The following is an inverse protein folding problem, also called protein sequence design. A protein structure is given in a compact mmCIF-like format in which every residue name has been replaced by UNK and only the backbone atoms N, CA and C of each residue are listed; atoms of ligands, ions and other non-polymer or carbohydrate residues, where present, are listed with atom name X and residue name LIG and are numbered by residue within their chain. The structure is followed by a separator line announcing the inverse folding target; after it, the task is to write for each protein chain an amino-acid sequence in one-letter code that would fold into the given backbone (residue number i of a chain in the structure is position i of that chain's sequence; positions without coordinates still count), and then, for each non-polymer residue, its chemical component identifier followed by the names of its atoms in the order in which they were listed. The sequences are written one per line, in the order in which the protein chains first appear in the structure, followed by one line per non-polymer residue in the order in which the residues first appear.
data_IF_988393256420
#
_entry.id   IF_988393256420
#
_cell.length_a   1.000
_cell.length_b   1.000
_cell.length_c   1.000
_cell.angle_alpha   90.00
_cell.angle_beta   90.00
_cell.angle_gamma   90.00
#
_symmetry.space_group_name_H-M   'P 1'
#
loop_
_entity.id
_entity.type
_entity.pdbx_description
1 polymer ?
#
# COMPACT_ATOMS: atom_id res chain seq x y z
N UNK A 1 -15.17 10.05 1.57
CA UNK A 1 -14.48 10.24 -0.32
C UNK A 1 -14.25 9.11 -1.20
N UNK A 2 -13.91 9.10 -2.33
CA UNK A 2 -13.24 8.38 -3.53
C UNK A 2 -12.40 7.60 -3.62
N UNK A 3 -12.47 6.66 -3.50
CA UNK A 3 -10.43 6.06 -3.77
C UNK A 3 -10.66 4.67 -4.64
N UNK A 4 -9.50 5.28 -5.24
CA UNK A 4 -8.85 3.70 -6.02
C UNK A 4 -7.74 3.46 -5.39
N UNK A 5 -8.09 1.68 -4.94
CA UNK A 5 -6.99 1.64 -4.04
C UNK A 5 -6.12 -0.02 -4.96
N UNK A 6 -4.74 0.43 -5.00
CA UNK A 6 -4.13 -0.31 -5.23
C UNK A 6 -3.22 -1.28 -4.95
N UNK A 7 -3.32 -2.52 -4.75
CA UNK A 7 -2.21 -3.54 -4.05
C UNK A 7 -2.10 -5.10 -5.00
N UNK A 8 -1.54 -5.70 -4.35
CA UNK A 8 -1.72 -7.09 -4.86
C UNK A 8 -1.86 -8.40 -3.73
N UNK A 9 -0.88 -8.45 -2.62
CA UNK A 9 -0.84 -9.66 -1.92
C UNK A 9 -1.59 -9.67 -1.03
N UNK A 10 -1.59 -10.89 0.36
CA UNK A 10 -2.22 -10.23 1.34
C UNK A 10 -2.70 -9.54 2.28
N UNK A 11 -1.14 -8.37 2.45
CA UNK A 11 -0.87 -7.44 2.98
C UNK A 11 -1.96 -6.27 2.50
N UNK A 12 -2.10 -6.34 1.20
CA UNK A 12 -2.87 -5.14 0.43
C UNK A 12 -4.54 -5.60 0.93
N UNK A 13 -4.54 -6.98 0.47
CA UNK A 13 -5.75 -7.46 0.67
C UNK A 13 -6.40 -6.96 2.29
N UNK A 14 -5.78 -7.05 3.29
CA UNK A 14 -6.34 -7.08 4.43
C UNK A 14 -6.42 -5.37 5.00
N UNK A 15 -5.51 -5.16 4.27
CA UNK A 15 -5.60 -3.21 4.34
C UNK A 15 -7.17 -2.49 3.60
N UNK A 16 -7.15 -3.19 2.59
CA UNK A 16 -8.50 -3.18 1.81
C UNK A 16 -9.68 -3.71 2.27
N UNK A 17 -9.62 -4.28 3.18
CA UNK A 17 -10.79 -4.59 3.91
C UNK A 17 -11.30 -4.19 5.25
N UNK A 18 -10.26 -3.35 5.77
CA UNK A 18 -9.96 -2.38 6.96
C UNK A 18 -10.61 -0.90 5.89
N UNK A 19 -10.69 -0.80 5.06
CA UNK A 19 -10.82 0.29 4.00
C UNK A 19 -12.35 -0.04 3.86
N UNK A 20 -12.65 -0.98 3.44
CA UNK A 20 -14.24 -1.34 2.99
C UNK A 20 -15.19 -1.10 4.23
N UNK A 21 -14.81 -1.39 5.28
CA UNK A 21 -15.62 -0.90 6.81
C UNK A 21 -15.52 0.41 6.84
N UNK A 22 -14.89 1.13 6.33
CA UNK A 22 -14.96 2.48 6.51
C UNK A 22 -16.51 3.13 5.74
N UNK A 23 -16.53 4.34 5.78
CA UNK A 23 -17.39 5.51 5.48
C UNK A 23 -17.24 5.70 3.77
N UNK A 24 -15.65 5.48 3.77
CA UNK A 24 -14.71 5.80 2.23
C UNK A 24 -15.68 5.04 0.89
N UNK A 25 -15.87 5.05 -0.21
CA UNK A 25 -16.06 4.54 -1.05
C UNK A 25 -14.83 3.95 -2.08
N UNK A 26 -14.55 2.98 -1.84
CA UNK A 26 -13.48 2.19 -2.83
C UNK A 26 -14.14 1.95 -4.10
N UNK A 27 -13.67 3.13 -5.28
CA UNK A 27 -14.53 2.71 -6.57
C UNK A 27 -14.28 1.63 -7.65
N UNK A 28 -12.93 1.40 -7.38
CA UNK A 28 -12.49 0.43 -8.10
C UNK A 28 -10.42 -0.08 -7.42
N UNK A 29 -10.77 -1.56 -7.92
CA UNK A 29 -9.54 -2.06 -7.41
C UNK A 29 -8.34 -1.89 -8.64
N UNK A 30 -7.17 -1.42 -8.24
CA UNK A 30 -6.08 -2.26 -9.50
C UNK A 30 -5.05 -2.71 -8.79
N UNK A 31 -4.81 -3.63 -9.65
CA UNK A 31 -3.60 -5.12 -8.85
C UNK A 31 -2.72 -6.14 -9.99
N UNK A 32 -1.68 -6.54 -9.89
CA UNK A 32 -1.09 -6.76 -11.08
C UNK A 32 -2.10 -8.39 -11.17
N UNK A 33 -1.91 -8.84 -13.11
CA UNK A 33 -2.71 -9.65 -13.13
C UNK A 33 -2.76 -10.83 -12.85
N UNK A 34 -3.25 -11.73 -12.83
CA UNK A 34 -3.29 -13.30 -12.56
C UNK A 34 -1.58 -13.92 -13.25
N UNK A 35 -1.20 -14.75 -11.64
CA UNK A 35 -0.28 -15.01 -12.08
C UNK A 35 -0.02 -16.94 -11.92
N UNK A 36 0.86 -17.26 -12.61
CA UNK A 36 0.53 -18.89 -12.30
C UNK A 36 1.81 -19.12 -10.87
N UNK A 37 1.14 -19.70 -9.93
CA UNK A 37 1.71 -20.03 -8.26
C UNK A 37 1.40 -21.61 -8.45
N UNK A 38 2.24 -21.71 -7.31
CA UNK A 38 2.27 -22.77 -6.84
C UNK A 38 3.09 -23.70 -7.47
N UNK A 39 2.96 -25.68 -7.01
CA UNK A 39 3.65 -26.71 -8.25
C UNK A 39 2.67 -26.95 -8.69
N UNK A 40 0.99 -27.05 -8.66
CA UNK A 40 0.17 -27.18 -10.10
C UNK A 40 0.37 -26.38 -10.96
N UNK A 41 1.15 -25.16 -11.64
CA UNK A 41 1.05 -24.57 -12.26
C UNK A 41 -0.51 -23.61 -12.60
N UNK A 42 -1.35 -23.44 -11.49
CA UNK A 42 -2.63 -22.67 -11.57
C UNK A 42 -2.22 -21.28 -11.49
N UNK A 43 -3.09 -20.90 -12.81
CA UNK A 43 -3.72 -19.29 -12.84
C UNK A 43 -4.41 -19.09 -11.52
N UNK A 44 -3.73 -18.10 -10.77
CA UNK A 44 -4.17 -17.56 -9.39
C UNK A 44 -4.69 -16.13 -9.45
N UNK A 45 -5.80 -15.88 -9.31
CA UNK A 45 -6.17 -14.35 -9.08
C UNK A 45 -5.27 -13.75 -7.42
N UNK A 46 -4.83 -12.46 -7.60
CA UNK A 46 -4.48 -11.74 -6.25
C UNK A 46 -5.46 -11.75 -5.24
N UNK A 47 -4.33 -11.78 -4.25
CA UNK A 47 -5.71 -11.63 -2.96
C UNK A 47 -6.47 -10.12 -3.14
N UNK A 48 -6.28 -9.14 -3.30
CA UNK A 48 -6.51 -8.17 -3.32
C UNK A 48 -8.08 -8.27 -5.07
N UNK A 49 -7.52 -8.99 -5.88
CA UNK A 49 -8.68 -9.23 -7.06
C UNK A 49 -9.71 -10.40 -6.46
N UNK A 50 -9.82 -11.10 -5.59
CA UNK A 50 -10.63 -11.77 -4.82
C UNK A 50 -11.42 -11.01 -3.86
N UNK A 51 -10.57 -10.30 -2.69
CA UNK A 51 -11.33 -9.86 -2.26
C UNK A 51 -12.47 -8.63 -2.81
N UNK A 52 -11.91 -8.00 -3.98
CA UNK A 52 -12.53 -6.81 -4.90
C UNK A 52 -13.97 -7.37 -5.48
N UNK A 53 -13.67 -8.78 -6.17
CA UNK A 53 -14.82 -9.53 -6.46
C UNK A 53 -15.84 -9.93 -4.88
N UNK A 54 -15.67 -10.73 -4.24
CA UNK A 54 -16.59 -10.58 -3.40
C UNK A 54 -17.62 -9.27 -2.89
N UNK A 55 -16.97 -8.50 -2.64
CA UNK A 55 -17.78 -6.89 -2.69
C UNK A 55 -18.08 -6.00 -3.81
N UNK A 56 -18.17 -6.49 -5.33
CA UNK A 56 -18.40 -6.31 -6.53
C UNK A 56 -18.28 -4.86 -6.94
N UNK A 57 -16.55 -4.81 -6.28
CA UNK A 57 -15.79 -3.75 -6.82
C UNK A 57 -15.26 -3.60 -8.14
N UNK A 58 -15.25 -2.83 -9.16
CA UNK A 58 -14.30 -3.26 -10.63
C UNK A 58 -13.09 -3.51 -10.50
N UNK A 59 -12.34 -4.10 -11.05
CA UNK A 59 -10.78 -4.64 -11.15
C UNK A 59 -10.08 -4.13 -12.05
N UNK A 60 -9.07 -3.62 -11.96
CA UNK A 60 -8.19 -3.29 -13.21
C UNK A 60 -6.88 -3.92 -13.12
N UNK A 61 -6.42 -4.91 -13.91
CA UNK A 61 -4.89 -5.67 -14.04
C UNK A 61 -4.21 -5.05 -15.01
N UNK A 62 -3.23 -4.67 -14.07
CA UNK A 62 -1.91 -3.65 -14.80
C UNK A 62 -0.62 -4.34 -14.11
N UNK A 63 -0.04 -4.77 -14.86
CA UNK A 63 1.27 -4.50 -14.79
C UNK A 63 2.45 -3.61 -14.75
N UNK A 64 1.85 -2.35 -15.37
CA UNK A 64 2.23 -1.08 -15.16
C UNK A 64 1.21 -0.54 -15.52
N UNK A 65 1.55 0.82 -15.08
CA UNK A 65 0.47 1.93 -15.38
C UNK A 65 1.30 3.42 -16.31
N UNK A 66 1.67 2.78 -17.12
CA UNK A 66 3.00 3.22 -18.16
C UNK A 66 2.22 3.86 -19.58
N UNK A 67 0.70 2.93 -19.52
CA UNK A 67 0.03 2.85 -20.64
C UNK A 67 -1.16 4.46 -20.41
N UNK A 68 -1.29 4.66 -21.81
CA UNK A 68 -2.38 5.66 -22.39
C UNK A 68 -4.05 5.14 -21.85
N UNK A 69 -3.70 4.00 -21.68
CA UNK A 69 -5.52 3.11 -21.48
C UNK A 69 -5.06 2.88 -20.01
N UNK A 70 -4.37 2.85 -19.12
CA UNK A 70 -4.31 2.97 -17.74
C UNK A 70 -4.69 4.18 -17.16
N UNK A 71 -4.02 5.14 -17.59
CA UNK A 71 -4.22 6.52 -17.63
C UNK A 71 -5.98 6.96 -17.70
N UNK A 72 -6.39 6.63 -18.84
CA UNK A 72 -7.66 6.97 -19.12
C UNK A 72 -8.56 6.12 -18.01
N UNK A 73 -8.65 5.22 -18.12
CA UNK A 73 -9.16 4.39 -17.18
C UNK A 73 -9.28 4.78 -15.63
N UNK A 74 -8.22 4.90 -15.27
CA UNK A 74 -7.85 5.69 -13.69
C UNK A 74 -9.16 7.07 -13.45
N UNK A 75 -8.66 8.02 -14.69
CA UNK A 75 -9.76 9.16 -14.96
C UNK A 75 -10.64 8.91 -14.66
N UNK A 76 -11.42 8.21 -14.97
CA UNK A 76 -13.09 7.99 -15.62
C UNK A 76 -13.88 7.17 -14.42
N UNK A 77 -12.74 7.19 -13.27
CA UNK A 77 -13.25 6.75 -11.63
C UNK A 77 -13.30 7.83 -10.72
N UNK A 78 -12.88 8.79 -11.27
CA UNK A 78 -13.37 10.54 -10.66
C UNK A 78 -12.68 10.39 -9.20
N UNK A 79 -11.31 9.45 -8.81
CA UNK A 79 -11.22 9.38 -7.40
C UNK A 79 -10.30 10.65 -7.02
N UNK A 80 -10.60 11.13 -5.78
CA UNK A 80 -10.20 11.83 -4.86
C UNK A 80 -8.60 12.08 -4.21
N UNK A 81 -8.06 10.48 -3.97
CA UNK A 81 -7.28 9.94 -3.63
C UNK A 81 -7.33 8.22 -4.19
N UNK A 82 -5.53 7.79 -4.72
CA UNK A 82 -5.05 6.75 -4.43
C UNK A 82 -4.39 6.20 -2.96
N UNK A 83 -4.92 5.10 -2.65
CA UNK A 83 -4.65 4.28 -1.30
C UNK A 83 -3.50 3.26 -2.33
N UNK A 84 -2.66 2.96 -1.55
CA UNK A 84 -1.21 2.05 -2.24
C UNK A 84 -1.23 0.61 -1.25
N UNK A 85 -0.63 0.01 -1.28
CA UNK A 85 -0.28 -0.63 -0.62
C UNK A 85 0.24 -2.18 -1.32
N UNK A 86 1.50 -2.67 -1.22
CA UNK A 86 2.46 -3.63 -1.97
C UNK A 86 1.59 -3.87 -3.61
N UNK A 87 1.50 -3.07 -4.17
CA UNK A 87 1.31 -2.86 -5.99
C UNK A 87 1.72 -3.52 -6.57
N UNK A 88 3.23 -3.61 -6.34
CA UNK A 88 4.18 -3.88 -6.69
C UNK A 88 4.56 -3.55 -8.47
N UNK A 89 4.09 -2.09 -8.72
CA UNK A 89 4.83 -1.54 -9.72
C UNK A 89 5.02 -0.34 -9.68
N UNK A 90 6.19 0.71 -10.25
CA UNK A 90 5.96 2.20 -10.07
C UNK A 90 4.60 3.26 -10.55
N UNK A 91 4.29 3.89 -9.92
CA UNK A 91 3.54 4.63 -10.31
C UNK A 91 4.18 5.50 -11.27
N UNK A 92 3.89 6.48 -12.67
CA UNK A 92 4.29 7.41 -13.19
C UNK A 92 4.14 8.61 -12.35
N UNK A 93 4.90 9.54 -12.41
CA UNK A 93 4.88 11.20 -12.38
C UNK A 93 2.76 11.41 -12.40
N UNK A 94 2.73 11.27 -13.83
CA UNK A 94 1.37 11.23 -14.07
C UNK A 94 0.29 11.08 -13.23
N UNK A 95 0.17 9.88 -12.94
CA UNK A 95 -0.25 9.01 -11.93
C UNK A 95 -0.26 9.55 -10.43
N UNK A 96 0.38 9.95 -10.51
CA UNK A 96 0.95 10.19 -8.85
C UNK A 96 0.57 11.86 -8.79
N UNK A 97 0.33 12.33 -9.83
CA UNK A 97 -0.70 13.80 -10.00
C UNK A 97 -2.18 13.78 -10.05
N UNK A 98 -2.66 12.71 -10.39
CA UNK A 98 -4.11 12.40 -11.17
C UNK A 98 -5.22 12.79 -10.19
N UNK A 99 -4.77 12.48 -8.50
CA UNK A 99 -5.96 12.15 -7.94
C UNK A 99 -6.10 13.92 -6.84
N UNK A 100 -6.82 13.87 -6.53
CA UNK A 100 -6.91 15.93 -5.70
C UNK A 100 -5.66 15.52 -4.55
N UNK A 101 -6.00 14.65 -4.21
CA UNK A 101 -5.19 14.44 -2.36
C UNK A 101 -3.59 13.53 -2.65
N UNK A 102 -3.51 13.19 -4.48
CA UNK A 102 -1.97 12.56 -4.14
C UNK A 102 -3.05 10.89 -4.15
N UNK A 103 -1.67 10.04 -4.02
CA UNK A 103 -1.26 8.90 -3.43
C UNK A 103 -0.80 8.69 -2.20
N UNK A 104 -1.28 8.28 -1.27
CA UNK A 104 -0.82 7.33 0.22
C UNK A 104 -0.57 5.97 -0.27
N UNK A 105 0.32 5.93 0.38
CA UNK A 105 1.04 4.67 0.38
C UNK A 105 1.23 4.26 2.28
N UNK A 106 0.91 3.24 2.13
CA UNK A 106 0.86 1.89 3.67
C UNK A 106 2.09 1.20 3.21
N UNK A 107 3.21 2.18 4.35
CA UNK A 107 4.53 1.49 4.09
C UNK A 107 5.01 0.24 5.42
N UNK A 108 5.34 -0.58 5.18
CA UNK A 108 5.69 -1.91 6.61
C UNK A 108 6.71 -1.29 6.92
N UNK A 109 7.04 -0.54 7.41
CA UNK A 109 8.31 0.27 8.27
C UNK A 109 8.15 1.37 8.80
N UNK A 110 8.90 1.70 9.74
CA UNK A 110 9.16 2.94 10.59
C UNK A 110 9.92 3.75 9.74
N UNK A 111 9.57 4.08 8.92
CA UNK A 111 10.89 5.47 7.88
C UNK A 111 11.55 6.30 8.58
N UNK A 112 12.85 6.10 8.33
CA UNK A 112 13.39 6.40 6.87
C UNK A 112 14.07 4.84 6.74
N UNK A 113 13.69 3.96 7.94
CA UNK A 113 14.13 2.65 7.56
C UNK A 113 13.32 1.69 6.56
N UNK A 114 14.32 1.03 6.25
CA UNK A 114 13.90 -0.08 5.62
C UNK A 114 12.86 0.42 4.14
N UNK A 115 13.33 1.52 3.34
CA UNK A 115 12.54 1.55 2.29
C UNK A 115 13.11 0.68 1.13
N UNK A 116 12.25 0.32 0.39
CA UNK A 116 11.86 -0.64 -0.54
C UNK A 116 10.61 -1.79 -0.64
N UNK A 117 11.04 -2.67 -1.20
CA UNK A 117 10.11 -4.05 -1.67
C UNK A 117 9.66 -4.56 -0.32
N UNK A 118 10.50 -5.20 0.69
CA UNK A 118 10.66 -6.27 1.59
C UNK A 118 11.19 -5.58 3.07
N UNK A 119 10.13 -4.83 3.10
CA UNK A 119 10.55 -3.85 4.59
C UNK A 119 9.83 -5.08 5.86
N UNK A 120 9.25 -5.48 5.77
CA UNK A 120 8.80 -6.51 7.08
C UNK A 120 9.43 -7.74 6.65
N UNK A 121 9.82 -8.12 6.48
CA UNK A 121 11.09 -9.09 5.78
C UNK A 121 12.33 -9.17 6.54
N UNK A 122 12.79 -8.02 6.00
CA UNK A 122 14.27 -7.49 6.40
C UNK A 122 14.62 -7.10 7.73
N UNK A 123 13.42 -6.32 8.69
CA UNK A 123 13.40 -6.19 9.95
C UNK A 123 13.32 -7.65 10.75
N UNK A 124 12.32 -8.41 10.04
CA UNK A 124 12.44 -9.82 11.09
C UNK A 124 14.09 -10.58 10.91
N UNK A 125 14.70 -10.55 9.38
CA UNK A 125 16.12 -10.86 9.42
C UNK A 125 17.29 -10.29 10.34
N UNK A 126 17.01 -8.80 10.42
CA UNK A 126 17.69 -8.09 10.98
C UNK A 126 17.77 -7.98 12.61
N UNK A 127 16.73 -8.81 12.75
CA UNK A 127 16.41 -9.02 14.95
C UNK A 127 16.15 -7.66 15.23
N UNK A 128 15.28 -6.97 14.42
CA UNK A 128 14.79 -5.93 14.80
C UNK A 128 13.70 -6.06 15.95
N UNK A 129 13.95 -4.97 16.91
CA UNK A 129 12.82 -5.35 18.35
C UNK A 129 11.51 -5.10 17.91
N UNK A 130 11.65 -3.80 17.11
CA UNK A 130 10.08 -3.18 16.88
C UNK A 130 10.34 -3.00 15.56
N UNK A 131 8.77 -2.60 14.87
CA UNK A 131 8.58 -2.29 13.34
C UNK A 131 7.59 -1.26 13.41
N UNK A 132 6.49 -1.17 12.36
CA UNK A 132 5.76 -0.60 12.27
C UNK A 132 4.84 0.29 10.45
N UNK A 133 4.42 1.01 11.02
CA UNK A 133 3.57 1.32 9.83
C UNK A 133 3.80 3.20 9.80
N UNK A 134 3.98 2.92 8.23
CA UNK A 134 3.92 4.41 8.00
C UNK A 134 2.76 5.06 6.61
N UNK A 135 1.98 5.92 7.10
CA UNK A 135 0.89 6.38 5.70
C UNK A 135 1.75 7.12 5.39
N UNK A 136 2.70 7.38 4.13
CA UNK A 136 3.25 8.08 3.53
C UNK A 136 2.80 8.88 2.04
N UNK A 137 3.06 10.13 1.94
CA UNK A 137 2.74 10.51 0.71
C UNK A 137 3.76 10.51 -0.61
N UNK A 138 3.15 9.65 -1.27
CA UNK A 138 4.34 9.19 -2.45
C UNK A 138 4.66 10.01 -3.73
N UNK A 139 5.89 10.30 -3.87
CA UNK A 139 6.43 10.97 -4.76
C UNK A 139 7.57 9.97 -5.73
N UNK A 140 8.08 10.92 -6.54
CA UNK A 140 8.75 9.84 -7.73
C UNK A 140 10.24 9.13 -7.10
N UNK A 141 10.64 9.49 -5.87
CA UNK A 141 11.51 8.76 -5.03
C UNK A 141 10.98 7.27 -4.59
N UNK A 142 12.21 6.70 -3.83
CA UNK A 142 11.79 5.43 -3.09
C UNK A 142 11.52 5.58 -1.84
N UNK A 143 10.06 5.13 -1.29
CA UNK A 143 9.67 5.90 -0.48
C UNK A 143 10.52 6.99 0.75
N UNK A 144 10.52 7.96 -0.01
CA UNK A 144 11.01 9.12 0.12
C UNK A 144 9.98 10.37 0.77
N UNK A 145 8.86 9.84 0.90
CA UNK A 145 7.47 10.93 1.10
C UNK A 145 7.35 10.92 2.25
N UNK A 146 6.90 12.91 2.42
CA UNK A 146 6.27 12.89 3.91
C UNK A 146 5.55 12.11 4.45
N UNK A 147 5.70 11.54 5.63
CA UNK A 147 4.78 10.42 6.78
C UNK A 147 3.65 11.85 7.55
N UNK A 148 2.55 10.86 6.91
CA UNK A 148 1.13 11.34 7.93
C UNK A 148 0.78 10.99 9.65
N UNK A 149 1.11 9.60 9.48
CA UNK A 149 0.13 8.65 10.55
C UNK A 149 1.81 7.45 10.65
N UNK A 150 2.27 7.33 12.02
CA UNK A 150 2.92 6.43 11.95
C UNK A 150 2.43 5.16 13.44
N UNK A 151 2.63 4.13 13.32
CA UNK A 151 2.46 2.82 14.40
C UNK A 151 3.29 2.13 14.73
N UNK A 152 4.00 2.32 15.60
CA UNK A 152 4.49 1.52 16.17
C UNK A 152 4.07 0.03 16.69
N UNK A 153 4.81 -1.44 16.61
CA UNK A 153 4.86 -2.69 16.53
C UNK A 153 5.97 -3.89 16.93
N UNK A 154 5.90 -3.90 17.94
CA UNK A 154 6.54 -5.17 18.59
C UNK A 154 6.70 -6.50 17.66
N UNK A 155 8.16 -6.68 17.38
CA UNK A 155 8.19 -8.05 16.43
C UNK A 155 8.25 -9.13 17.50
N UNK A 156 8.75 -9.49 18.49
CA UNK A 156 8.92 -9.94 19.60
C UNK A 156 9.19 -11.41 18.84
N UNK A 157 8.71 -12.60 18.98
CA UNK A 157 8.58 -13.66 18.01
C UNK A 157 7.82 -14.28 17.47
N UNK A 158 7.26 -13.18 16.82
CA UNK A 158 6.36 -13.24 15.07
C UNK A 158 7.38 -13.58 14.21
N UNK A 159 6.56 -14.39 13.22
CA UNK A 159 6.96 -14.69 12.00
C UNK A 159 6.92 -13.32 11.13
N UNK A 160 7.65 -13.23 9.57
CA UNK A 160 7.07 -12.36 8.98
C UNK A 160 5.73 -12.62 8.58
N UNK A 161 5.09 -13.61 8.53
CA UNK A 161 3.36 -13.52 8.08
C UNK A 161 2.54 -12.95 9.19
N UNK A 162 2.73 -13.61 10.35
CA UNK A 162 2.56 -12.62 11.45
C UNK A 162 2.47 -11.44 11.72
N UNK A 163 3.62 -11.32 11.39
CA UNK A 163 3.88 -9.51 11.59
C UNK A 163 3.18 -8.80 10.64
N UNK A 164 3.17 -9.46 9.46
CA UNK A 164 2.52 -8.71 7.67
C UNK A 164 1.04 -8.19 8.43
N UNK A 165 0.30 -9.68 8.85
CA UNK A 165 -0.78 -9.57 9.03
C UNK A 165 -1.33 -8.21 9.99
N UNK A 166 -0.17 -8.60 11.17
CA UNK A 166 -0.82 -7.52 12.35
C UNK A 166 -0.81 -5.48 11.76
N UNK A 167 0.78 -5.93 10.79
CA UNK A 167 0.74 -4.36 10.09
C UNK A 167 0.18 -3.96 9.14
N UNK A 168 -0.45 -4.74 8.91
CA UNK A 168 -1.97 -4.79 7.50
C UNK A 168 -3.26 -4.30 8.23
N UNK A 169 -3.55 -4.47 8.97
CA UNK A 169 -4.59 -4.50 10.26
C UNK A 169 -4.35 -2.71 10.73
N UNK A 170 -2.96 -2.87 11.45
CA UNK A 170 -2.87 -1.19 12.20
C UNK A 170 -2.67 -0.18 11.03
N UNK A 171 -1.89 -1.15 9.99
CA UNK A 171 -1.90 -0.04 8.46
C UNK A 171 -3.48 0.69 8.41
N UNK A 172 -4.53 -0.29 8.16
CA UNK A 172 -5.76 -0.09 7.29
C UNK A 172 -6.41 1.15 8.35
N UNK A 173 -6.00 0.68 9.31
CA UNK A 173 -6.89 1.89 10.53
C UNK A 173 -6.63 3.39 10.69
N UNK A 174 -4.66 3.20 10.50
CA UNK A 174 -3.71 4.68 10.32
C UNK A 174 -4.59 5.38 8.92
N UNK A 175 -4.67 4.49 7.68
CA UNK A 175 -5.03 5.26 6.27
C UNK A 175 -6.67 5.46 6.82
N UNK A 176 -7.13 4.62 7.38
CA UNK A 176 -8.38 5.56 7.69
C UNK A 176 -8.89 6.70 8.48
N UNK A 177 -7.92 6.91 9.13
CA UNK A 177 -7.90 7.91 10.19
C UNK A 177 -7.16 9.19 9.43
N UNK A 178 -6.16 9.00 8.63
CA UNK A 178 -5.53 9.92 7.53
C UNK A 178 -6.55 10.92 6.36
N UNK A 179 -7.53 9.54 5.87
CA UNK A 179 -8.75 9.62 5.19
C UNK A 179 -9.76 10.57 5.43
N UNK A 180 -10.18 10.16 6.83
CA UNK A 180 -11.11 11.14 7.66
C UNK A 180 -10.81 12.64 7.89
N UNK A 181 -9.40 12.81 8.15
CA UNK A 181 -8.99 13.78 8.38
C UNK A 181 -9.03 14.68 6.91
N UNK A 182 -8.71 14.49 5.91
CA UNK A 182 -8.62 14.59 4.55
C UNK A 182 -10.30 15.01 4.07
N UNK A 183 -10.75 14.16 4.41
CA UNK A 183 -12.24 14.02 3.88
C UNK A 183 -13.26 15.40 4.34
N UNK A 184 -12.60 15.98 6.23
CA UNK A 184 -13.28 16.71 6.87
C UNK A 184 -12.40 17.97 7.01
N UNK A 185 -11.73 18.11 5.91
CA UNK A 185 -10.41 19.22 6.02
C UNK A 185 -9.70 19.52 7.05
N UNK A 186 -9.69 18.70 7.93
CA UNK A 186 -8.91 19.18 9.27
C UNK A 186 -7.60 18.57 8.72
N UNK A 187 -6.73 19.47 9.49
CA UNK A 187 -4.90 19.99 9.32
C UNK A 187 -4.26 18.26 9.55
N UNK A 188 -3.64 17.72 8.46
CA UNK A 188 -2.84 16.80 8.77
C UNK A 188 -1.40 17.13 9.23
N UNK A 189 -0.51 16.93 10.00
CA UNK A 189 1.21 17.22 10.00
C UNK A 189 1.83 16.45 9.31
N UNK A 190 2.40 16.85 8.52
CA UNK A 190 3.34 15.84 6.95
C UNK A 190 4.55 15.89 7.69
N UNK A 191 5.06 15.24 8.39
CA UNK A 191 6.70 14.77 8.81
C UNK A 191 7.08 14.61 7.52
N UNK A 192 8.24 15.31 7.69
CA UNK A 192 9.75 14.96 6.72
C UNK A 192 10.43 13.75 7.29
N UNK A 193 10.85 12.84 6.38
CA UNK A 193 11.49 11.88 6.71
C UNK A 193 13.05 12.25 7.09
N UNK A 194 13.54 11.92 8.22
CA UNK A 194 15.20 12.37 8.45
C UNK A 194 16.14 11.92 7.27
N UNK A 195 17.35 12.36 6.90
CA UNK A 195 18.46 12.09 6.56
C UNK A 195 19.67 10.96 7.30
N UNK A 196 19.16 10.54 8.56
CA UNK A 196 19.72 9.82 9.40
C UNK A 196 19.01 8.61 9.45
N UNK A 197 19.72 7.50 9.53
CA UNK A 197 19.18 6.50 9.95
C UNK A 197 18.27 5.50 8.57
N UNK A 198 18.65 6.23 7.56
CA UNK A 198 17.88 5.66 5.79
C UNK A 198 18.66 4.03 5.91
N UNK A 199 17.90 3.27 5.58
CA UNK A 199 18.05 1.89 4.86
C UNK A 199 17.09 1.47 4.46
N UNK A 200 17.64 0.21 3.36
CA UNK A 200 16.69 -0.38 2.00
C UNK A 200 16.51 -1.53 2.30
N UNK A 201 15.31 -1.95 1.92
CA UNK A 201 14.73 -3.51 2.28
C UNK A 201 14.42 -3.73 0.63
N UNK A 202 15.78 -4.65 0.35
CA UNK A 202 15.33 -4.87 -1.36
C UNK A 202 15.16 -6.07 -1.39
N UNK A 203 14.02 -6.49 -2.66
CA UNK A 203 13.45 -7.82 -2.58
C UNK A 203 14.51 -9.50 -2.01
N UNK A 204 13.82 -10.37 -1.35
CA UNK A 204 14.43 -11.68 -1.20
C UNK A 204 14.18 -12.50 -2.17
N UNK A 205 16.04 -12.85 -2.43
CA UNK A 205 15.94 -13.67 -3.67
C UNK A 205 15.30 -14.98 -3.33
N UNK A 206 14.81 -15.78 -4.13
CA UNK A 206 14.36 -17.13 -3.92
C UNK A 206 15.26 -17.86 -3.58
N UNK A 207 15.67 -18.74 -2.66
CA UNK A 207 16.69 -20.12 -2.39
C UNK A 207 16.11 -20.77 -3.34
#
# INVERSE_FOLDING_TARGET
MRIVFMGTPRFAELVLEELLQSDHEVVAVVTRPDAIRGRGKKLVSSPVKACAQRFDIPVLEYSSLKSEEAYQALINFHAEVFCVAAYGALLPKRILELPRFGCLNIHGSLLPRWRGAAPIERAVLAGDHETGIGIMRMEEGLDTGDVACTAVVKIEQKTASDLSDELACVGGKCLVSVLDKLDSGTEIHWTKQSNEGITYADKLAKG
#
